data_IF_128020726074
#
_entry.id   IF_128020726074
#
_cell.length_a   1.000
_cell.length_b   1.000
_cell.length_c   1.000
_cell.angle_alpha   90.00
_cell.angle_beta   90.00
_cell.angle_gamma   90.00
#
_symmetry.space_group_name_H-M   'P 1'
#
loop_
_entity.id
_entity.type
_entity.pdbx_description
1 polymer ?
#
# COMPACT_ATOMS: atom_id res chain seq x y z
N UNK A 1 -14.50 -7.51 -12.00
CA UNK A 1 -14.58 -6.59 -11.24
C UNK A 1 -14.27 -4.96 -11.41
N UNK A 2 -14.85 -3.93 -11.35
CA UNK A 2 -14.38 -2.85 -11.84
C UNK A 2 -12.56 -2.71 -11.17
N UNK A 3 -11.74 -2.39 -11.69
CA UNK A 3 -10.37 -1.59 -11.12
C UNK A 3 -10.60 -0.74 -10.19
N UNK A 4 -10.19 -0.89 -9.30
CA UNK A 4 -10.10 0.09 -8.35
C UNK A 4 -9.09 1.20 -8.73
N UNK A 5 -9.07 2.66 -8.19
CA UNK A 5 -8.36 4.09 -8.93
C UNK A 5 -8.41 4.92 -8.34
N UNK A 6 -7.95 5.92 -7.99
CA UNK A 6 -7.68 7.00 -7.29
C UNK A 6 -8.56 8.14 -7.95
N UNK A 7 -9.68 8.74 -7.51
CA UNK A 7 -10.36 10.16 -8.31
C UNK A 7 -9.96 10.98 -7.76
N UNK A 8 -9.90 11.58 -6.39
CA UNK A 8 -9.07 12.47 -5.95
C UNK A 8 -7.91 12.17 -5.07
N UNK A 9 -7.33 13.48 -5.30
CA UNK A 9 -6.35 13.40 -4.20
C UNK A 9 -6.45 14.99 -3.38
N UNK A 10 -6.83 15.10 -2.01
CA UNK A 10 -6.69 16.36 -0.79
C UNK A 10 -5.23 16.03 -0.07
N UNK A 11 -4.70 17.34 -0.35
CA UNK A 11 -3.07 17.53 0.84
C UNK A 11 -3.60 18.42 1.70
N UNK A 12 -3.76 18.33 2.56
CA UNK A 12 -4.09 18.62 4.19
C UNK A 12 -2.80 20.20 4.32
N UNK A 13 -1.66 19.25 4.26
CA UNK A 13 -0.25 19.81 4.58
C UNK A 13 0.67 18.23 4.44
N UNK A 14 1.82 19.05 3.25
CA UNK A 14 2.72 17.31 3.37
C UNK A 14 3.56 18.80 2.93
N UNK A 15 4.75 19.37 3.91
CA UNK A 15 5.71 20.31 3.91
C UNK A 15 5.29 21.69 4.13
N UNK A 16 5.62 22.30 2.91
CA UNK A 16 5.45 23.37 2.68
C UNK A 16 4.06 23.62 1.52
N UNK A 17 3.60 22.11 0.96
CA UNK A 17 1.81 22.00 0.33
C UNK A 17 1.13 22.32 1.24
N UNK A 18 0.17 23.15 1.13
CA UNK A 18 -1.30 23.10 1.71
C UNK A 18 -2.54 23.48 1.25
N UNK A 19 -3.74 22.86 1.78
CA UNK A 19 -5.19 22.92 1.21
C UNK A 19 -4.80 22.85 -0.72
N UNK A 20 -4.36 22.14 -1.10
CA UNK A 20 -4.50 21.52 -2.74
C UNK A 20 -5.24 20.51 -2.63
N UNK A 21 -6.09 20.33 -3.93
CA UNK A 21 -6.91 19.44 -4.14
C UNK A 21 -6.08 19.08 -5.73
N UNK A 22 -6.24 17.89 -6.11
CA UNK A 22 -6.06 17.23 -7.16
C UNK A 22 -7.53 16.28 -7.83
N UNK A 23 -7.44 16.69 -8.21
CA UNK A 23 -9.18 15.87 -9.47
C UNK A 23 -8.47 15.09 -10.53
N UNK A 24 -8.65 14.08 -10.65
CA UNK A 24 -8.07 12.90 -11.67
C UNK A 24 -9.27 12.65 -12.24
N UNK A 25 -10.14 11.35 -11.95
CA UNK A 25 -11.55 10.93 -12.72
C UNK A 25 -12.14 10.40 -11.53
N UNK A 26 -13.98 10.14 -12.00
CA UNK A 26 -14.13 9.34 -11.47
C UNK A 26 -14.52 8.03 -12.43
N UNK A 27 -14.45 8.03 -13.66
CA UNK A 27 -14.91 7.61 -14.61
C UNK A 27 -14.10 6.61 -14.80
N UNK A 28 -12.53 6.51 -15.42
CA UNK A 28 -11.56 6.34 -15.47
C UNK A 28 -10.67 6.38 -14.91
N UNK A 29 -9.75 5.07 -15.02
CA UNK A 29 -8.30 5.44 -14.21
C UNK A 29 -7.46 6.03 -14.87
N UNK A 30 -6.36 7.23 -14.47
CA UNK A 30 -5.83 8.29 -15.00
C UNK A 30 -4.22 8.06 -13.90
N UNK A 31 -3.33 8.54 -14.95
CA UNK A 31 -2.19 8.67 -14.68
C UNK A 31 -2.06 10.12 -13.65
N UNK A 32 -1.23 9.87 -12.95
CA UNK A 32 -0.63 11.02 -12.51
C UNK A 32 0.77 11.33 -12.75
N UNK A 33 1.20 12.54 -12.72
CA UNK A 33 2.80 12.76 -13.44
C UNK A 33 3.22 14.53 -12.59
N UNK A 34 3.92 13.97 -11.55
CA UNK A 34 4.43 15.50 -11.21
C UNK A 34 5.70 15.58 -11.32
N UNK A 35 5.87 16.66 -11.76
CA UNK A 35 6.56 17.60 -11.98
C UNK A 35 7.19 18.47 -11.22
N UNK A 36 8.44 19.51 -11.11
CA UNK A 36 9.02 20.59 -10.25
C UNK A 36 10.34 20.85 -10.39
N UNK A 37 11.45 21.74 -9.99
CA UNK A 37 12.41 21.87 -9.07
C UNK A 37 12.57 20.81 -8.21
N UNK A 38 13.28 20.58 -8.03
CA UNK A 38 14.14 20.08 -6.79
C UNK A 38 13.78 20.55 -5.61
N UNK A 39 13.31 19.60 -4.47
CA UNK A 39 12.75 20.85 -3.21
C UNK A 39 11.05 21.04 -3.37
N UNK A 40 10.72 21.08 -4.81
CA UNK A 40 9.02 21.45 -4.60
C UNK A 40 7.97 20.18 -4.25
N UNK A 41 9.14 19.26 -3.06
CA UNK A 41 7.47 18.43 -2.23
C UNK A 41 7.22 17.06 -3.14
N UNK A 42 7.66 16.98 -4.28
CA UNK A 42 7.17 15.80 -5.01
C UNK A 42 7.32 14.60 -4.67
N UNK A 43 8.51 14.19 -4.25
CA UNK A 43 9.18 12.97 -2.92
C UNK A 43 8.10 12.81 -2.33
N UNK A 44 7.79 13.78 -0.93
CA UNK A 44 7.29 14.14 0.27
C UNK A 44 5.80 14.13 -0.34
N UNK A 45 5.24 14.34 -1.38
CA UNK A 45 3.43 13.93 -1.32
C UNK A 45 3.65 12.47 -2.21
N UNK A 46 4.40 11.79 -2.50
CA UNK A 46 4.55 10.69 -2.99
C UNK A 46 4.59 9.59 -2.23
N UNK A 47 5.37 9.70 -0.75
CA UNK A 47 5.76 9.29 0.25
C UNK A 47 4.50 9.52 1.31
N UNK A 48 3.83 10.45 1.76
CA UNK A 48 2.58 10.78 1.75
C UNK A 48 1.55 10.23 1.52
N UNK A 49 1.24 9.87 -0.13
CA UNK A 49 0.19 9.34 -0.61
C UNK A 49 0.18 7.46 -0.38
N UNK A 50 2.02 7.23 -0.55
CA UNK A 50 2.42 6.19 0.02
C UNK A 50 1.88 5.46 1.61
N UNK A 51 1.87 6.46 2.46
CA UNK A 51 1.67 6.09 3.60
C UNK A 51 -0.17 6.01 3.94
N UNK A 52 -0.63 6.90 3.39
CA UNK A 52 -1.92 7.12 3.58
C UNK A 52 -2.53 5.31 2.25
N UNK A 53 -1.95 4.72 1.62
CA UNK A 53 -2.09 3.57 1.31
C UNK A 53 -2.02 2.57 1.62
N UNK A 54 -0.51 2.68 2.40
CA UNK A 54 -0.35 1.45 3.53
C UNK A 54 -1.24 1.31 4.41
N UNK A 55 -1.80 2.61 5.17
CA UNK A 55 -2.57 2.86 6.25
C UNK A 55 -3.80 2.14 5.85
N UNK A 56 -4.78 2.37 5.17
CA UNK A 56 -5.80 1.35 4.51
C UNK A 56 -6.02 -0.10 4.03
N UNK A 57 -4.85 -0.61 4.15
CA UNK A 57 -3.99 -1.60 3.44
C UNK A 57 -3.88 -2.43 4.37
N UNK A 58 -2.81 -2.12 5.97
CA UNK A 58 -2.64 -2.70 6.62
C UNK A 58 -3.82 -2.98 7.97
N UNK A 59 -4.91 -1.48 7.82
CA UNK A 59 -5.52 -2.25 9.08
C UNK A 59 -6.99 -1.07 8.78
N UNK A 60 -8.03 -1.15 9.31
CA UNK A 60 -8.93 -0.69 9.15
C UNK A 60 -9.24 0.68 10.33
N UNK A 61 -8.19 0.84 10.93
CA UNK A 61 -7.74 2.19 11.67
C UNK A 61 -8.00 3.26 11.06
N UNK A 62 -7.83 4.03 9.94
CA UNK A 62 -7.49 4.83 9.36
C UNK A 62 -8.95 5.27 8.85
N UNK A 63 -9.79 4.00 8.43
CA UNK A 63 -11.13 4.30 7.91
C UNK A 63 -11.93 4.58 8.79
N UNK A 64 -11.94 3.68 9.86
CA UNK A 64 -12.66 4.15 11.12
C UNK A 64 -12.71 5.51 11.87
N UNK A 65 -11.03 5.94 12.02
CA UNK A 65 -11.44 7.41 12.37
C UNK A 65 -12.10 8.21 11.45
N UNK A 66 -12.06 7.93 10.22
CA UNK A 66 -12.54 9.48 8.92
C UNK A 66 -13.92 8.98 9.63
N UNK A 67 -14.44 7.83 9.57
CA UNK A 67 -16.56 7.43 9.58
C UNK A 67 -16.62 7.89 10.91
N UNK A 68 -16.01 7.81 11.95
CA UNK A 68 -16.17 8.26 13.05
C UNK A 68 -16.18 10.15 13.06
N UNK A 69 -14.90 10.41 12.55
CA UNK A 69 -14.61 11.72 12.44
C UNK A 69 -16.30 12.04 11.66
N UNK A 70 -16.22 11.72 10.81
CA UNK A 70 -17.96 12.34 9.91
C UNK A 70 -19.02 12.33 10.45
N UNK A 71 -19.27 10.83 11.19
CA UNK A 71 -20.43 11.05 12.10
C UNK A 71 -20.32 11.95 13.43
N UNK A 72 -19.51 12.35 13.98
CA UNK A 72 -19.39 12.96 15.17
C UNK A 72 -19.72 14.80 14.97
N UNK A 73 -18.61 15.50 13.33
CA UNK A 73 -19.42 16.08 12.93
C UNK A 73 -20.45 16.93 12.03
N UNK A 74 -21.04 15.37 11.69
CA UNK A 74 -22.48 15.53 11.73
C UNK A 74 -23.37 15.85 12.84
N UNK A 75 -23.44 15.31 13.71
CA UNK A 75 -23.70 14.70 14.86
C UNK A 75 -23.58 16.57 15.52
N UNK A 76 -22.66 16.98 15.78
CA UNK A 76 -22.11 18.33 16.26
C UNK A 76 -23.40 19.65 15.53
N UNK A 77 -23.17 19.12 14.37
CA UNK A 77 -24.27 20.65 13.48
C UNK A 77 -25.42 19.74 13.86
N UNK A 78 -26.21 19.26 14.32
CA UNK A 78 -27.35 18.73 14.81
C UNK A 78 -27.73 19.65 16.28
N UNK A 79 -26.84 19.14 17.06
CA UNK A 79 -26.85 19.91 18.70
C UNK A 79 -26.64 21.24 18.97
N UNK A 80 -25.48 21.32 17.90
CA UNK A 80 -25.03 22.92 17.95
C UNK A 80 -25.80 24.09 18.28
N UNK A 81 -27.16 23.87 17.64
CA UNK A 81 -28.42 25.56 18.13
C UNK A 81 -29.36 25.28 19.31
N UNK A 82 -28.71 23.98 20.24
CA UNK A 82 -29.95 24.00 21.05
C UNK A 82 -29.25 24.15 22.40
N UNK A 83 -29.59 24.96 23.07
CA UNK A 83 -29.16 25.61 24.34
C UNK A 83 -29.45 25.03 25.96
N UNK A 84 -30.30 23.85 25.81
CA UNK A 84 -30.02 23.34 27.01
C UNK A 84 -28.78 22.43 27.49
N UNK A 85 -28.98 22.29 28.88
CA UNK A 85 -28.07 21.59 29.75
C UNK A 85 -27.29 19.87 29.24
N UNK A 86 -27.91 19.61 28.70
CA UNK A 86 -27.33 18.10 27.73
C UNK A 86 -27.29 18.17 26.17
N UNK A 87 -27.68 19.12 25.91
CA UNK A 87 -26.91 19.38 24.82
C UNK A 87 -25.60 19.86 24.76
N UNK A 88 -25.26 20.96 25.65
CA UNK A 88 -24.40 21.67 26.06
C UNK A 88 -23.17 20.46 26.18
N UNK A 89 -23.33 19.40 27.27
CA UNK A 89 -22.83 18.85 26.96
C UNK A 89 -22.22 17.63 26.78
N UNK A 90 -22.93 17.62 25.39
CA UNK A 90 -22.99 16.14 24.30
C UNK A 90 -21.90 17.46 23.78
N UNK A 91 -22.41 18.19 23.53
CA UNK A 91 -21.65 18.95 21.92
C UNK A 91 -20.02 19.35 22.89
N UNK A 92 -20.13 19.69 24.05
CA UNK A 92 -18.38 19.12 24.49
C UNK A 92 -17.91 17.88 24.44
N UNK A 93 -18.92 16.77 24.51
CA UNK A 93 -17.94 15.74 23.91
C UNK A 93 -17.58 15.30 22.91
N UNK A 94 -18.42 16.19 21.56
CA UNK A 94 -18.26 15.66 20.78
C UNK A 94 -17.26 16.76 19.89
N UNK A 95 -16.69 17.46 20.62
CA UNK A 95 -15.95 18.27 20.30
C UNK A 95 -14.37 17.81 20.62
N UNK A 96 -14.23 17.38 22.08
CA UNK A 96 -13.29 16.30 22.33
C UNK A 96 -13.38 15.28 21.18
N UNK A 97 -14.14 14.50 20.83
CA UNK A 97 -13.96 13.40 19.97
C UNK A 97 -13.38 13.39 19.04
N UNK A 98 -13.83 14.67 18.12
CA UNK A 98 -13.34 15.44 16.88
C UNK A 98 -12.42 15.68 16.29
N UNK A 99 -11.59 16.33 17.81
CA UNK A 99 -9.87 16.47 17.79
C UNK A 99 -9.24 15.37 18.22
N UNK A 100 -9.80 14.62 18.65
CA UNK A 100 -8.92 13.36 18.84
C UNK A 100 -8.76 12.65 17.62
N UNK A 101 -10.20 12.38 16.84
CA UNK A 101 -10.38 11.34 15.51
C UNK A 101 -9.15 12.32 14.18
N UNK A 102 -9.31 13.55 14.63
CA UNK A 102 -8.81 14.30 13.17
C UNK A 102 -6.95 14.55 13.60
N UNK A 103 -6.77 14.03 15.01
CA UNK A 103 -5.46 14.03 15.39
C UNK A 103 -4.90 12.41 14.68
N UNK A 104 -5.79 11.35 14.67
CA UNK A 104 -5.90 10.19 14.28
C UNK A 104 -5.51 10.42 12.73
N UNK A 105 -6.67 10.74 12.35
CA UNK A 105 -6.43 10.49 10.47
C UNK A 105 -5.52 11.65 10.63
N UNK A 106 -4.72 12.43 10.73
CA UNK A 106 -3.67 13.64 10.26
C UNK A 106 -2.26 11.96 10.55
N UNK A 107 -2.39 11.87 11.49
CA UNK A 107 -0.67 10.65 11.84
C UNK A 107 -1.18 9.12 10.68
N UNK A 108 -2.50 8.91 10.53
CA UNK A 108 -2.48 7.65 10.10
C UNK A 108 -2.61 8.01 8.15
N UNK A 109 -2.73 9.29 8.06
CA UNK A 109 -2.82 9.28 6.52
C UNK A 109 -1.78 10.44 5.89
N UNK A 110 -0.69 10.74 6.81
CA UNK A 110 0.63 11.52 6.32
C UNK A 110 0.32 12.64 5.93
N UNK A 111 -0.78 13.20 5.82
CA UNK A 111 -1.46 14.46 5.74
C UNK A 111 -2.26 14.86 4.12
N UNK A 112 -2.69 13.53 3.84
CA UNK A 112 -3.22 13.19 2.41
C UNK A 112 -4.60 12.65 2.78
N UNK A 113 -5.80 13.11 1.97
CA UNK A 113 -6.68 11.90 1.78
C UNK A 113 -7.10 11.81 0.53
N UNK A 114 -6.57 10.28 0.22
CA UNK A 114 -7.44 9.70 -1.18
C UNK A 114 -8.86 9.71 -1.39
N UNK A 115 -9.81 9.91 -2.32
CA UNK A 115 -10.74 8.94 -2.86
C UNK A 115 -10.83 8.33 -3.83
N UNK A 116 -11.17 7.07 -3.17
CA UNK A 116 -10.94 5.96 -4.51
C UNK A 116 -12.22 5.86 -5.15
N UNK A 117 -12.83 5.44 -6.54
CA UNK A 117 -13.72 4.86 -7.16
C UNK A 117 -14.53 3.72 -6.62
N UNK A 118 -14.56 3.55 -5.21
CA UNK A 118 -14.87 2.45 -4.39
C UNK A 118 -15.00 3.36 -3.10
N UNK A 119 -15.42 2.52 -1.80
CA UNK A 119 -15.52 2.62 -0.30
C UNK A 119 -13.72 2.28 -0.20
N UNK A 120 -13.37 3.15 0.59
CA UNK A 120 -11.98 2.74 1.55
C UNK A 120 -12.36 1.66 2.29
N UNK A 121 -13.46 0.79 2.81
CA UNK A 121 -13.65 -0.36 3.44
C UNK A 121 -13.52 -1.41 2.66
N UNK A 122 -13.72 -1.49 1.34
CA UNK A 122 -13.78 -2.64 0.04
C UNK A 122 -12.16 -2.31 -0.16
N UNK A 123 -11.32 -1.51 -0.39
CA UNK A 123 -9.90 -1.74 -0.32
C UNK A 123 -9.42 -2.53 0.25
N UNK A 124 -9.50 -2.64 1.62
CA UNK A 124 -8.88 -3.01 3.03
C UNK A 124 -9.31 -4.80 2.10
N UNK A 125 -10.36 -5.16 2.03
CA UNK A 125 -11.08 -6.45 1.60
C UNK A 125 -10.28 -6.83 0.48
N UNK A 126 -10.26 -6.21 -0.81
CA UNK A 126 -9.56 -6.32 -2.17
C UNK A 126 -8.13 -6.71 -2.09
N UNK A 127 -7.80 -6.17 -1.10
CA UNK A 127 -6.03 -5.96 -0.90
C UNK A 127 -5.68 -7.15 -0.19
N UNK A 128 -6.61 -7.76 0.78
CA UNK A 128 -6.32 -8.84 1.58
C UNK A 128 -6.49 -10.34 0.65
N UNK A 129 -7.44 -10.14 -0.60
CA UNK A 129 -7.55 -10.98 -1.70
C UNK A 129 -6.77 -10.94 -2.66
N UNK A 130 -5.55 -10.19 -2.77
CA UNK A 130 -4.62 -10.10 -3.69
C UNK A 130 -5.42 -9.19 -5.07
N UNK A 131 -6.67 -8.91 -5.00
CA UNK A 131 -7.30 -8.01 -6.34
C UNK A 131 -6.57 -6.47 -6.33
N UNK A 132 -6.21 -6.03 -4.91
CA UNK A 132 -5.44 -4.63 -5.03
C UNK A 132 -3.73 -4.30 -4.77
N UNK A 133 -3.07 -4.25 -4.98
CA UNK A 133 -2.04 -4.23 -5.23
C UNK A 133 -1.34 -2.65 -5.11
N UNK A 134 -0.48 -2.47 -4.28
CA UNK A 134 0.18 -1.16 -4.15
C UNK A 134 1.82 -1.35 -4.22
N UNK A 135 2.02 -0.73 -5.09
CA UNK A 135 3.97 -0.58 -5.23
C UNK A 135 4.63 0.43 -5.44
N UNK A 136 5.34 0.71 -3.99
CA UNK A 136 5.83 2.31 -3.83
C UNK A 136 7.39 1.94 -4.52
N UNK A 137 7.84 2.19 -5.47
CA UNK A 137 8.87 2.14 -6.00
C UNK A 137 9.79 3.76 -5.19
N UNK A 138 10.98 3.90 -4.08
CA UNK A 138 11.58 5.27 -3.57
C UNK A 138 12.61 5.22 -5.00
N UNK A 139 13.42 6.40 -4.94
CA UNK A 139 14.10 6.81 -5.86
C UNK A 139 15.37 6.51 -5.63
N UNK A 140 15.85 6.18 -4.08
CA UNK A 140 16.66 5.32 -4.37
C UNK A 140 17.05 3.96 -4.90
N UNK A 141 17.22 3.65 -5.64
CA UNK A 141 17.01 2.45 -6.28
C UNK A 141 18.38 1.99 -6.50
N UNK A 142 19.12 1.68 -4.83
CA UNK A 142 20.59 0.86 -5.10
C UNK A 142 19.83 -0.42 -5.41
N UNK A 143 19.93 -1.02 -6.40
CA UNK A 143 19.98 -2.66 -6.24
C UNK A 143 21.46 -3.56 -5.34
N UNK A 144 21.38 -3.18 -4.31
CA UNK A 144 22.01 -4.54 -3.97
C UNK A 144 21.52 -5.88 -3.16
N UNK A 145 21.57 -6.44 -4.29
CA UNK A 145 21.31 -7.87 -4.08
C UNK A 145 22.25 -8.36 -3.19
N UNK A 146 21.88 -8.80 -1.30
CA UNK A 146 22.93 -9.21 -0.97
C UNK A 146 22.74 -10.82 -0.70
N UNK A 147 23.83 -11.46 -0.85
CA UNK A 147 23.50 -12.84 -1.31
C UNK A 147 23.51 -13.58 -0.04
N UNK A 148 22.70 -14.35 0.13
CA UNK A 148 22.50 -15.35 1.50
C UNK A 148 23.32 -15.77 2.11
N UNK A 149 23.98 -15.60 3.32
CA UNK A 149 25.14 -16.91 3.95
C UNK A 149 24.62 -18.07 4.10
N UNK A 150 23.14 -18.67 3.86
CA UNK A 150 22.12 -19.50 4.20
C UNK A 150 20.77 -19.70 4.05
N UNK A 151 20.65 -21.26 2.99
CA UNK A 151 19.43 -20.89 2.94
C UNK A 151 18.67 -21.53 4.21
N UNK A 152 17.65 -20.58 4.44
CA UNK A 152 16.54 -20.52 5.53
C UNK A 152 15.09 -20.79 4.48
N UNK A 153 14.29 -20.97 5.35
CA UNK A 153 12.42 -20.92 4.78
C UNK A 153 12.33 -19.87 4.75
N UNK A 154 11.41 -19.51 4.05
CA UNK A 154 10.85 -17.65 3.66
C UNK A 154 9.72 -18.09 2.98
N UNK A 155 9.06 -17.50 3.99
CA UNK A 155 7.15 -17.15 3.56
C UNK A 155 7.44 -15.76 3.55
N UNK A 156 6.59 -15.28 1.82
CA UNK A 156 6.60 -13.66 1.40
C UNK A 156 5.87 -13.83 2.03
N UNK A 157 5.63 -11.99 2.15
CA UNK A 157 4.11 -11.62 2.50
C UNK A 157 3.49 -11.38 1.61
N UNK A 158 1.90 -11.06 1.85
CA UNK A 158 0.91 -10.63 0.96
C UNK A 158 1.28 -8.72 0.82
N UNK A 159 1.83 -8.23 2.28
CA UNK A 159 2.34 -6.96 2.13
C UNK A 159 3.43 -6.77 2.90
N UNK A 160 3.66 -5.57 1.82
CA UNK A 160 5.42 -4.77 3.17
C UNK A 160 4.99 -3.25 3.12
N UNK A 161 5.56 -3.09 4.25
CA UNK A 161 5.25 -1.66 4.56
C UNK A 161 6.58 -0.85 3.47
N UNK A 162 6.31 0.60 3.77
CA UNK A 162 7.09 1.62 2.74
C UNK A 162 8.40 1.42 2.94
N UNK A 163 8.83 1.06 3.98
CA UNK A 163 10.19 1.34 4.22
C UNK A 163 10.81 -0.43 5.00
N UNK A 164 9.86 -1.26 3.93
CA UNK A 164 10.75 -2.78 4.04
C UNK A 164 11.37 -2.67 2.74
N UNK A 165 12.52 -4.12 2.84
CA UNK A 165 13.06 -4.45 1.79
C UNK A 165 12.69 -5.65 1.20
N UNK A 166 11.62 -6.01 0.31
CA UNK A 166 10.91 -7.09 -0.15
C UNK A 166 11.58 -8.03 -1.01
N UNK A 167 12.66 -7.41 -1.27
CA UNK A 167 13.79 -7.78 -2.41
C UNK A 167 14.77 -8.63 -1.89
N UNK A 168 15.32 -8.65 -0.69
CA UNK A 168 16.07 -9.12 0.09
C UNK A 168 15.65 -10.95 0.55
N UNK A 169 14.00 -10.52 0.99
CA UNK A 169 13.17 -12.22 1.60
C UNK A 169 12.87 -12.28 0.08
N UNK A 170 12.61 -11.91 -1.24
CA UNK A 170 12.21 -12.48 -2.30
C UNK A 170 13.38 -13.29 -3.17
N UNK A 171 14.95 -13.10 -2.98
CA UNK A 171 16.23 -13.67 -3.07
C UNK A 171 16.36 -14.83 -2.40
N UNK A 172 16.39 -14.70 -1.24
CA UNK A 172 15.87 -16.24 -0.12
C UNK A 172 15.01 -17.23 -0.47
N UNK A 173 14.02 -16.67 -0.18
CA UNK A 173 12.64 -17.58 -1.30
C UNK A 173 12.87 -18.24 -2.33
N UNK A 174 13.53 -17.74 -3.38
CA UNK A 174 14.04 -18.11 -4.91
C UNK A 174 15.16 -19.48 -4.32
N UNK A 175 16.07 -19.59 -3.09
CA UNK A 175 16.81 -20.00 -3.14
C UNK A 175 16.48 -20.97 -2.07
N UNK A 176 15.21 -21.03 -1.50
CA UNK A 176 14.74 -22.24 -0.58
C UNK A 176 13.66 -22.76 -1.37
N UNK A 177 13.06 -22.54 -2.50
CA UNK A 177 12.50 -22.79 -3.58
C UNK A 177 13.63 -23.72 -4.27
N UNK A 178 14.69 -23.55 -5.17
CA UNK A 178 15.47 -24.28 -5.57
C UNK A 178 15.94 -25.34 -4.96
N UNK A 179 16.49 -25.15 -3.72
CA UNK A 179 16.88 -26.02 -2.29
C UNK A 179 15.87 -26.90 -2.51
N UNK A 180 14.32 -26.85 -1.94
CA UNK A 180 13.10 -27.55 -1.88
C UNK A 180 13.09 -28.50 -3.00
N UNK A 181 13.40 -28.10 -4.43
CA UNK A 181 13.20 -28.67 -5.45
C UNK A 181 14.32 -29.68 -5.59
N UNK A 182 15.62 -29.70 -5.48
CA UNK A 182 16.38 -30.18 -5.49
C UNK A 182 16.07 -31.23 -4.16
N UNK A 183 16.28 -30.84 -3.52
CA UNK A 183 15.59 -32.20 -2.43
C UNK A 183 14.66 -33.17 -2.70
N UNK A 184 13.68 -32.50 -3.36
CA UNK A 184 12.03 -33.18 -3.69
C UNK A 184 12.64 -34.24 -5.07
N UNK A 185 13.81 -33.83 -5.73
CA UNK A 185 14.08 -34.87 -6.67
C UNK A 185 14.75 -35.81 -5.96
N UNK A 186 15.54 -35.57 -5.33
CA UNK A 186 16.57 -36.45 -4.86
C UNK A 186 15.77 -37.83 -3.67
N UNK A 187 14.68 -36.87 -2.94
CA UNK A 187 13.42 -37.68 -2.32
C UNK A 187 12.65 -38.18 -3.30
N UNK A 188 12.71 -38.48 -4.89
CA UNK A 188 12.00 -39.51 -4.99
C UNK A 188 10.33 -38.52 -5.19
N UNK A 189 10.32 -37.53 -4.39
CA UNK A 189 8.92 -36.47 -4.76
C UNK A 189 8.58 -35.86 -6.02
N UNK A 190 8.59 -36.41 -7.11
CA UNK A 190 8.03 -35.54 -8.72
C UNK A 190 7.59 -35.00 -8.73
N UNK A 191 6.15 -34.97 -8.32
CA UNK A 191 4.93 -33.78 -8.70
C UNK A 191 5.72 -32.49 -7.68
N UNK A 192 5.97 -33.01 -6.48
CA UNK A 192 6.46 -31.26 -5.86
C UNK A 192 7.52 -30.76 -6.42
N UNK A 193 8.38 -31.67 -7.35
CA UNK A 193 9.91 -31.02 -8.18
C UNK A 193 9.12 -30.50 -9.20
N UNK A 194 8.81 -31.02 -9.74
CA UNK A 194 7.71 -30.25 -11.69
C UNK A 194 6.88 -29.45 -11.16
N UNK A 195 6.06 -29.50 -9.83
CA UNK A 195 5.72 -27.80 -9.16
C UNK A 195 6.10 -26.63 -9.61
N UNK A 196 7.63 -26.84 -9.10
CA UNK A 196 8.26 -25.98 -8.65
C UNK A 196 9.19 -25.54 -9.71
N UNK A 197 9.80 -26.39 -10.83
CA UNK A 197 9.74 -26.38 -11.92
C UNK A 197 9.26 -25.53 -12.74
N UNK A 198 7.59 -25.58 -13.20
CA UNK A 198 7.00 -25.29 -13.28
C UNK A 198 6.69 -23.53 -13.37
N UNK A 199 6.71 -23.52 -12.00
CA UNK A 199 6.54 -21.89 -11.05
C UNK A 199 8.15 -21.26 -12.10
N UNK A 200 9.04 -21.75 -11.69
CA UNK A 200 10.64 -21.22 -12.13
C UNK A 200 10.08 -20.75 -13.77
N UNK A 201 9.54 -21.62 -14.74
CA UNK A 201 9.42 -21.46 -16.23
C UNK A 201 8.50 -20.62 -16.48
N UNK A 202 7.73 -20.35 -15.46
CA UNK A 202 6.38 -19.35 -15.67
C UNK A 202 7.11 -17.87 -15.10
N UNK A 203 7.79 -17.93 -14.30
CA UNK A 203 8.93 -16.59 -13.78
C UNK A 203 9.71 -15.98 -14.81
N UNK A 204 10.15 -17.24 -15.32
CA UNK A 204 11.12 -16.75 -16.39
C UNK A 204 10.08 -16.44 -17.69
N UNK A 205 9.21 -16.97 -17.94
CA UNK A 205 8.73 -16.36 -19.25
C UNK A 205 8.10 -14.70 -18.74
N UNK A 206 7.51 -14.47 -17.32
CA UNK A 206 7.61 -13.60 -17.53
C UNK A 206 8.56 -12.20 -17.55
N UNK A 207 9.60 -12.53 -16.63
CA UNK A 207 11.03 -11.61 -17.08
C UNK A 207 11.29 -11.30 -18.48
N UNK A 208 11.53 -12.19 -19.00
CA UNK A 208 10.99 -12.09 -20.59
C UNK A 208 10.60 -11.41 -21.27
N UNK A 209 9.34 -11.20 -20.76
CA UNK A 209 8.42 -10.16 -21.41
C UNK A 209 8.29 -9.16 -20.85
N UNK A 210 8.30 -8.86 -19.17
CA UNK A 210 9.24 -7.65 -18.67
C UNK A 210 10.18 -6.93 -19.55
N UNK A 211 11.49 -7.53 -19.06
CA UNK A 211 12.49 -6.54 -20.44
C UNK A 211 12.48 -6.43 -21.82
N UNK A 212 10.90 -7.53 -22.52
CA UNK A 212 11.07 -7.56 -24.11
C UNK A 212 12.88 -8.20 -24.09
N UNK A 213 13.26 -9.42 -23.50
CA UNK A 213 13.97 -9.39 -23.71
C UNK A 213 13.79 -11.13 -23.93
N UNK A 214 14.18 -12.01 -24.87
CA UNK A 214 14.24 -13.67 -24.80
C UNK A 214 15.39 -13.85 -24.16
N UNK A 215 16.66 -13.28 -24.62
CA UNK A 215 17.83 -13.99 -23.76
C UNK A 215 18.04 -13.93 -22.15
N UNK A 216 16.65 -13.66 -21.87
CA UNK A 216 16.85 -13.13 -20.41
C UNK A 216 16.60 -14.88 -19.54
N UNK A 217 17.46 -15.35 -18.91
CA UNK A 217 17.71 -16.49 -17.81
C UNK A 217 18.10 -16.24 -16.29
N UNK A 218 17.31 -16.92 -15.48
CA UNK A 218 16.76 -17.29 -14.40
C UNK A 218 18.12 -18.20 -14.11
N UNK A 219 19.38 -17.56 -13.35
CA UNK A 219 20.59 -18.84 -13.67
C UNK A 219 20.69 -18.38 -11.97
N UNK A 220 21.13 -19.45 -11.06
CA UNK A 220 21.74 -19.75 -9.73
C UNK A 220 23.25 -20.52 -9.90
N UNK A 221 23.96 -19.38 -9.72
CA UNK A 221 25.69 -19.83 -9.66
C UNK A 221 26.26 -20.02 -7.95
N UNK A 222 27.05 -20.79 -7.97
CA UNK A 222 27.42 -20.98 -6.36
C UNK A 222 28.41 -19.53 -6.22
#
# INVERSE_FOLDING_TARGET
MENIFVSKIVIDKVRHLKNLEIELSTEEKKHLILTGKNGSGKTSLLNSIATFLNSITSSDQLVSAMKGLKDDEKSLILFKNESDVNSIKITKGLTASIATYKKMVKTLSGGVTLSLNCPLDDVYHEFNQGQFVVAYYKADRVFKAKEPEHVEKVQLKNGYGINDTPRNDFIKYLLDLKMTQALADSNGKKEKADSIRLWFDKFQDLLKRLFKDDSVKLDFDE
#
